data_IF_896348657942
#
_entry.id   IF_896348657942
#
_cell.length_a   1.000
_cell.length_b   1.000
_cell.length_c   1.000
_cell.angle_alpha   90.00
_cell.angle_beta   90.00
_cell.angle_gamma   90.00
#
_symmetry.space_group_name_H-M   'P 1'
#
loop_
_entity.id
_entity.type
_entity.pdbx_description
1 polymer ?
#
# COMPACT_ATOMS: atom_id res chain seq x y z
N UNK A 1 -13.15 16.58 -44.55
CA UNK A 1 -13.16 15.38 -43.44
C UNK A 1 -11.85 14.75 -43.01
N UNK A 2 -11.38 13.69 -43.91
CA UNK A 2 -9.79 13.10 -43.62
C UNK A 2 -8.96 14.51 -42.05
N UNK A 3 -9.08 15.87 -41.74
CA UNK A 3 -8.65 15.99 -40.97
C UNK A 3 -9.78 16.09 -39.54
N UNK A 4 -10.76 15.80 -39.55
CA UNK A 4 -11.90 15.88 -38.57
C UNK A 4 -11.57 14.69 -37.67
N UNK A 5 -11.66 13.45 -38.67
CA UNK A 5 -10.97 12.09 -38.27
C UNK A 5 -9.52 11.68 -37.59
N UNK A 6 -8.87 12.28 -38.47
CA UNK A 6 -7.52 12.47 -37.85
C UNK A 6 -7.53 12.76 -36.12
N UNK A 7 -8.12 14.28 -35.76
CA UNK A 7 -8.53 14.68 -34.43
C UNK A 7 -9.07 13.77 -33.51
N UNK A 8 -9.67 12.77 -33.72
CA UNK A 8 -10.44 12.22 -32.51
C UNK A 8 -9.63 10.62 -32.64
N UNK A 9 -8.92 10.62 -33.86
CA UNK A 9 -7.84 9.30 -33.50
C UNK A 9 -6.44 9.77 -32.59
N UNK A 10 -6.31 10.91 -32.68
CA UNK A 10 -4.90 11.39 -32.24
C UNK A 10 -4.98 11.16 -30.16
N UNK A 11 -3.88 10.71 -30.03
CA UNK A 11 -4.17 10.27 -28.93
C UNK A 11 -3.62 11.71 -27.92
N UNK A 12 -4.58 12.28 -26.88
CA UNK A 12 -4.45 13.57 -26.68
C UNK A 12 -4.05 13.22 -25.49
N UNK A 13 -2.61 12.92 -25.11
CA UNK A 13 -2.10 13.36 -23.60
C UNK A 13 -1.89 14.41 -23.11
N UNK A 14 -2.18 14.89 -22.13
CA UNK A 14 -2.00 16.48 -21.54
C UNK A 14 -0.53 16.84 -21.53
N UNK A 15 0.08 15.15 -20.76
CA UNK A 15 1.49 15.35 -20.71
C UNK A 15 1.99 14.09 -21.93
N UNK A 16 3.03 14.00 -22.77
CA UNK A 16 3.75 12.85 -23.23
C UNK A 16 4.02 11.82 -22.44
N UNK A 17 3.65 10.52 -22.79
CA UNK A 17 4.50 9.46 -21.70
C UNK A 17 6.40 9.08 -21.71
N UNK A 18 6.91 10.31 -20.81
CA UNK A 18 7.87 10.45 -21.23
C UNK A 18 8.49 10.00 -19.61
N UNK A 19 7.79 10.40 -18.51
CA UNK A 19 8.44 9.27 -17.45
C UNK A 19 8.63 7.88 -17.20
N UNK A 20 9.45 7.38 -16.78
CA UNK A 20 10.15 6.20 -17.05
C UNK A 20 8.75 5.31 -15.99
N UNK A 21 8.43 3.84 -16.62
CA UNK A 21 7.57 3.51 -15.80
C UNK A 21 8.08 3.01 -14.38
N UNK A 22 7.70 3.01 -13.19
CA UNK A 22 7.67 2.70 -12.35
C UNK A 22 7.03 1.65 -11.32
N UNK A 23 7.46 0.84 -10.52
CA UNK A 23 7.14 -0.17 -9.81
C UNK A 23 7.31 0.17 -8.30
N UNK A 24 6.15 0.06 -7.10
CA UNK A 24 6.34 0.75 -6.02
C UNK A 24 6.13 -0.74 -5.26
N UNK A 25 6.94 -1.45 -4.25
CA UNK A 25 6.69 -2.37 -3.43
C UNK A 25 6.86 -1.79 -2.25
N UNK A 26 5.57 -2.43 -1.23
CA UNK A 26 5.39 -1.78 0.03
C UNK A 26 5.30 -2.81 1.08
N UNK A 27 6.13 -2.90 2.21
CA UNK A 27 5.89 -3.21 3.05
C UNK A 27 5.76 -2.87 4.40
N UNK A 28 5.54 -3.69 5.41
CA UNK A 28 5.51 -3.23 7.25
C UNK A 28 5.86 -4.08 8.07
N UNK A 29 7.06 -3.75 8.47
CA UNK A 29 6.60 -4.66 10.04
C UNK A 29 6.87 -4.23 11.46
N UNK A 30 5.79 -5.13 11.86
CA UNK A 30 5.32 -4.00 13.09
C UNK A 30 6.27 -3.73 14.27
N UNK A 31 6.38 -2.71 14.68
CA UNK A 31 7.35 -2.66 15.77
C UNK A 31 8.56 -2.99 15.80
N UNK A 32 8.97 -2.38 14.16
CA UNK A 32 10.33 -2.64 14.19
C UNK A 32 10.71 -0.76 13.99
N UNK A 33 12.39 -0.40 14.23
CA UNK A 33 12.62 0.13 13.85
C UNK A 33 13.42 1.03 12.56
N UNK A 34 13.46 1.63 12.01
CA UNK A 34 13.93 1.73 10.61
C UNK A 34 15.27 1.30 10.32
N UNK A 35 16.11 0.95 11.14
CA UNK A 35 17.18 0.52 10.93
C UNK A 35 17.06 -1.04 10.49
N UNK A 36 15.87 -1.66 11.90
CA UNK A 36 15.93 -3.07 11.83
C UNK A 36 15.02 -3.04 10.59
N UNK A 37 14.22 -2.59 9.98
CA UNK A 37 13.14 -2.64 8.68
C UNK A 37 14.28 -3.00 7.63
N UNK A 38 15.65 -1.76 7.21
CA UNK A 38 16.56 -1.70 6.22
C UNK A 38 16.95 -2.94 6.50
N UNK A 39 17.46 -3.46 7.50
CA UNK A 39 18.77 -4.52 7.53
C UNK A 39 17.79 -5.81 6.95
N UNK A 40 16.78 -6.28 7.77
CA UNK A 40 15.77 -7.46 7.63
C UNK A 40 15.23 -7.15 6.78
N UNK A 41 14.23 -6.21 5.79
CA UNK A 41 13.32 -6.43 4.87
C UNK A 41 14.11 -5.58 3.35
N UNK A 42 14.57 -4.39 3.58
CA UNK A 42 14.92 -3.44 2.87
C UNK A 42 15.92 -3.74 1.94
N UNK A 43 16.90 -4.67 2.51
CA UNK A 43 18.01 -4.98 1.84
C UNK A 43 18.04 -6.24 0.94
N UNK A 44 17.02 -7.46 2.05
CA UNK A 44 16.88 -8.39 1.35
C UNK A 44 15.71 -8.58 -0.05
N UNK A 45 14.71 -7.18 0.23
CA UNK A 45 14.17 -7.35 -1.19
C UNK A 45 15.02 -6.72 -2.42
N UNK A 46 15.98 -5.86 -2.32
CA UNK A 46 17.05 -5.19 -3.13
C UNK A 46 17.72 -5.86 -3.85
N UNK A 47 18.51 -6.87 -2.72
CA UNK A 47 19.25 -8.15 -3.51
C UNK A 47 18.40 -8.90 -4.12
N UNK A 48 17.26 -9.52 -4.06
CA UNK A 48 16.29 -10.32 -4.98
C UNK A 48 15.98 -9.59 -6.41
N UNK A 49 15.60 -8.41 -6.10
CA UNK A 49 15.36 -7.63 -7.53
C UNK A 49 16.39 -7.30 -8.27
N UNK A 50 18.07 -7.55 -8.42
CA UNK A 50 18.78 -7.05 -9.02
C UNK A 50 18.27 -8.07 -10.47
N UNK A 51 18.87 -7.78 -11.60
CA UNK A 51 18.81 -8.89 -12.49
C UNK A 51 17.18 -8.59 -13.39
N UNK A 52 16.53 -7.68 -12.88
CA UNK A 52 15.15 -7.79 -13.10
C UNK A 52 15.25 -6.44 -14.94
N UNK A 53 15.07 -7.34 -15.60
CA UNK A 53 15.01 -6.75 -17.10
C UNK A 53 14.84 -5.19 -16.93
N UNK A 54 15.38 -4.66 -18.08
CA UNK A 54 15.34 -2.81 -17.87
C UNK A 54 15.11 -1.90 -17.07
N UNK A 55 15.24 -2.64 -15.63
CA UNK A 55 15.80 -1.80 -14.75
C UNK A 55 16.30 -0.75 -14.66
N UNK A 56 16.02 0.61 -14.28
CA UNK A 56 17.59 1.95 -14.29
C UNK A 56 18.19 1.52 -12.60
N UNK A 57 16.93 1.74 -12.23
CA UNK A 57 17.49 2.18 -10.78
C UNK A 57 16.23 1.52 -9.58
N UNK A 58 16.35 1.59 -8.40
CA UNK A 58 16.19 1.49 -7.40
C UNK A 58 16.44 2.20 -6.53
N UNK A 59 15.13 3.24 -5.47
CA UNK A 59 15.38 3.76 -4.46
C UNK A 59 14.39 3.38 -3.27
N UNK A 60 14.87 3.49 -2.44
CA UNK A 60 14.45 3.02 -0.96
C UNK A 60 13.99 3.83 0.17
N UNK A 61 12.90 3.85 0.53
CA UNK A 61 12.53 4.52 2.42
C UNK A 61 12.23 3.87 3.32
N UNK A 62 12.46 3.42 4.33
CA UNK A 62 12.38 2.67 5.15
C UNK A 62 12.18 3.79 6.56
N UNK A 63 10.69 3.73 7.07
CA UNK A 63 10.40 4.94 8.68
C UNK A 63 10.40 4.10 9.99
N UNK A 64 10.18 5.10 10.64
CA UNK A 64 9.99 4.76 12.30
C UNK A 64 9.22 3.45 12.72
N UNK A 65 8.02 4.21 12.02
CA UNK A 65 6.96 2.91 11.80
C UNK A 65 6.47 1.66 11.49
N UNK A 66 8.00 1.42 10.82
CA UNK A 66 7.82 0.03 10.55
C UNK A 66 7.68 -0.23 9.18
N UNK A 67 7.76 0.82 7.84
CA UNK A 67 7.22 0.83 6.93
C UNK A 67 8.38 0.84 5.76
N UNK A 68 8.06 0.15 5.20
CA UNK A 68 9.50 0.49 4.06
C UNK A 68 8.27 0.92 2.27
N UNK A 69 8.75 1.65 1.80
CA UNK A 69 8.46 1.39 0.40
C UNK A 69 9.88 1.29 -0.58
N UNK A 70 9.85 0.92 -1.88
CA UNK A 70 10.92 0.55 -2.56
C UNK A 70 10.44 0.67 -4.21
N UNK A 71 10.66 1.95 -4.66
CA UNK A 71 10.56 2.23 -6.06
C UNK A 71 11.49 1.32 -7.12
N UNK A 72 11.00 0.87 -7.85
CA UNK A 72 12.20 0.38 -8.90
C UNK A 72 11.49 1.31 -10.39
N UNK A 73 12.24 1.90 -11.09
CA UNK A 73 12.12 2.67 -11.81
C UNK A 73 12.67 2.12 -13.48
N UNK A 74 11.99 1.82 -14.35
CA UNK A 74 12.42 1.35 -15.60
C UNK A 74 12.68 2.18 -16.70
N UNK A 75 13.51 1.35 -17.87
CA UNK A 75 13.59 2.53 -18.89
C UNK A 75 12.29 2.84 -19.80
N UNK A 76 12.40 3.50 -19.89
CA UNK A 76 11.37 4.32 -20.85
C UNK A 76 11.14 3.40 -22.07
N UNK A 77 9.31 3.24 -22.14
CA UNK A 77 9.53 2.45 -22.86
C UNK A 77 9.37 0.78 -22.82
N UNK A 78 9.55 0.83 -21.43
CA UNK A 78 8.66 -1.11 -20.67
C UNK A 78 7.57 -0.83 -20.51
N UNK A 79 7.02 -2.29 -20.65
CA UNK A 79 5.55 -2.17 -20.29
C UNK A 79 5.78 -2.05 -18.96
N UNK A 80 4.71 -1.34 -18.62
CA UNK A 80 4.50 -1.62 -16.98
C UNK A 80 3.83 -2.36 -16.15
N UNK A 81 2.79 -3.48 -17.14
CA UNK A 81 2.48 -4.64 -16.84
C UNK A 81 3.42 -6.13 -16.64
N UNK A 82 4.47 -5.75 -17.59
CA UNK A 82 5.32 -6.96 -17.76
C UNK A 82 6.53 -6.38 -16.50
N UNK A 83 6.67 -5.37 -16.06
CA UNK A 83 7.54 -5.14 -15.22
C UNK A 83 6.82 -5.54 -13.62
N UNK A 84 5.59 -5.13 -13.52
CA UNK A 84 4.90 -5.52 -12.80
C UNK A 84 5.37 -7.06 -12.44
N UNK A 85 4.76 -7.97 -13.14
CA UNK A 85 4.79 -9.34 -13.18
C UNK A 85 6.35 -9.79 -12.87
N UNK A 86 7.39 -9.07 -13.53
CA UNK A 86 8.81 -9.65 -13.02
C UNK A 86 9.32 -9.35 -11.32
N UNK A 87 8.39 -7.97 -11.05
CA UNK A 87 8.87 -7.78 -9.46
C UNK A 87 8.37 -8.82 -8.71
N UNK A 88 6.96 -8.90 -9.05
CA UNK A 88 6.37 -9.65 -8.01
C UNK A 88 7.22 -11.27 -8.18
N UNK A 89 7.40 -11.64 -9.27
CA UNK A 89 7.98 -13.23 -9.73
C UNK A 89 9.45 -12.68 -8.78
N UNK A 90 9.97 -12.39 -9.08
CA UNK A 90 11.18 -11.91 -7.90
C UNK A 90 11.30 -11.44 -6.06
N UNK A 91 10.00 -11.18 -6.16
CA UNK A 91 9.58 -11.18 -5.03
C UNK A 91 8.97 -12.36 -3.89
N UNK A 92 8.29 -13.17 -5.00
CA UNK A 92 8.33 -14.67 -4.60
C UNK A 92 9.58 -15.58 -4.37
N UNK A 93 10.50 -15.04 -4.70
CA UNK A 93 11.93 -15.48 -3.87
C UNK A 93 12.78 -14.90 -3.10
N UNK A 94 11.73 -13.72 -2.69
CA UNK A 94 12.41 -12.95 -1.26
C UNK A 94 11.56 -13.59 0.02
N UNK A 95 10.30 -13.60 -0.68
CA UNK A 95 9.62 -14.02 0.57
C UNK A 95 9.87 -14.73 1.68
N UNK A 96 10.36 -16.08 1.82
CA UNK A 96 10.76 -17.20 2.65
C UNK A 96 11.91 -16.35 3.57
N UNK A 97 12.69 -15.38 3.06
CA UNK A 97 13.96 -14.76 3.73
C UNK A 97 13.68 -13.78 4.12
N UNK A 98 12.41 -13.17 4.16
CA UNK A 98 11.64 -12.18 5.24
C UNK A 98 11.37 -12.07 6.28
N UNK A 99 11.41 -11.81 7.29
CA UNK A 99 10.25 -11.77 8.77
C UNK A 99 9.04 -12.55 8.69
N UNK A 100 8.80 -13.41 9.99
CA UNK A 100 7.47 -13.77 9.80
C UNK A 100 6.70 -12.98 9.44
N UNK A 101 6.14 -11.91 10.60
CA UNK A 101 6.03 -10.18 10.68
C UNK A 101 5.35 -9.85 9.68
N UNK A 102 6.52 -9.73 8.56
CA UNK A 102 6.38 -9.29 7.19
C UNK A 102 5.36 -10.07 6.23
N UNK A 103 5.95 -11.36 6.42
CA UNK A 103 4.71 -12.59 5.23
C UNK A 103 3.37 -12.29 5.62
N UNK A 104 3.05 -11.99 7.32
CA UNK A 104 1.97 -12.02 7.17
C UNK A 104 1.04 -10.99 6.86
N UNK A 105 1.86 -9.72 6.67
CA UNK A 105 1.05 -8.55 6.75
C UNK A 105 0.70 -8.28 5.52
N UNK A 106 1.67 -9.37 4.09
CA UNK A 106 1.81 -9.02 2.79
C UNK A 106 2.57 -7.95 2.49
N UNK A 107 2.65 -8.14 1.04
CA UNK A 107 3.85 -6.80 0.30
C UNK A 107 2.88 -6.71 -0.70
N UNK A 108 2.21 -4.93 -0.56
CA UNK A 108 1.93 -4.61 -1.82
C UNK A 108 3.29 -4.55 -3.35
N UNK A 109 2.36 -5.10 -4.60
CA UNK A 109 3.24 -4.48 -5.57
C UNK A 109 2.06 -3.43 -6.37
N UNK A 110 2.61 -2.40 -6.18
CA UNK A 110 1.82 -1.43 -7.05
C UNK A 110 2.52 -0.47 -8.39
N UNK A 111 1.92 -0.28 -9.39
CA UNK A 111 2.37 0.20 -10.50
C UNK A 111 2.37 1.66 -9.98
N UNK A 112 3.58 2.87 -9.87
CA UNK A 112 4.05 3.87 -9.35
C UNK A 112 3.67 4.99 -10.27
N UNK A 113 3.05 5.61 -9.98
CA UNK A 113 2.61 7.13 -11.52
C UNK A 113 2.96 8.05 -9.89
N UNK A 114 4.05 9.05 -10.74
CA UNK A 114 4.42 10.04 -10.00
C UNK A 114 3.61 11.63 -9.66
N UNK A 115 2.21 11.08 -10.78
CA UNK A 115 1.45 11.57 -10.69
C UNK A 115 -0.28 11.35 -10.31
N UNK A 116 -0.86 12.68 -9.14
CA UNK A 116 -1.97 11.99 -9.38
C UNK A 116 -3.01 12.22 -10.11
N UNK A 117 -3.74 12.19 -10.81
CA UNK A 117 -5.07 12.33 -11.95
C UNK A 117 -5.90 13.73 -10.73
N UNK A 118 -6.06 12.99 -9.78
CA UNK A 118 -7.40 13.62 -8.79
C UNK A 118 -7.17 13.62 -7.55
N UNK A 119 -6.34 14.90 -7.11
CA UNK A 119 -6.98 15.21 -5.12
C UNK A 119 -8.49 15.73 -4.92
N UNK A 120 -8.97 15.14 -4.02
CA UNK A 120 -10.52 15.52 -3.53
C UNK A 120 -10.04 15.63 -2.20
N UNK A 121 -10.81 16.95 -1.65
CA UNK A 121 -10.95 17.27 0.11
C UNK A 121 -12.07 17.22 0.38
N UNK A 122 -12.44 16.58 1.65
CA UNK A 122 -13.42 16.18 1.97
C UNK A 122 -13.59 17.09 3.02
N UNK A 123 -14.90 17.77 3.37
CA UNK A 123 -15.07 19.15 4.56
C UNK A 123 -16.72 18.68 5.10
N UNK A 124 -16.86 18.46 6.35
CA UNK A 124 -18.22 19.12 6.83
C UNK A 124 -18.58 19.91 7.21
N UNK A 125 -19.27 20.79 6.60
CA UNK A 125 -19.75 22.17 6.40
C UNK A 125 -20.56 22.19 7.79
N UNK A 126 -20.80 21.52 8.69
CA UNK A 126 -21.99 21.80 9.43
C UNK A 126 -21.72 21.50 11.11
N UNK A 127 -20.04 20.81 10.49
CA UNK A 127 -19.41 20.41 11.97
C UNK A 127 -19.68 19.18 12.51
N UNK A 128 -20.74 18.55 11.94
CA UNK A 128 -21.51 17.57 12.61
C UNK A 128 -20.71 16.11 12.76
N UNK A 129 -19.63 16.20 12.14
CA UNK A 129 -18.20 15.12 12.55
C UNK A 129 -16.88 15.48 12.44
N UNK A 130 -16.00 15.22 13.49
CA UNK A 130 -14.91 14.99 13.85
C UNK A 130 -14.05 14.76 12.42
N UNK A 131 -12.56 14.99 12.09
CA UNK A 131 -11.66 14.54 11.50
C UNK A 131 -11.68 13.17 11.27
N UNK A 132 -11.61 12.38 12.33
CA UNK A 132 -11.46 11.05 12.44
C UNK A 132 -12.73 10.28 11.69
N UNK A 133 -13.82 10.93 12.21
CA UNK A 133 -15.02 10.63 12.07
C UNK A 133 -15.11 10.50 10.26
N UNK A 134 -14.91 11.69 9.48
CA UNK A 134 -15.04 11.53 8.52
C UNK A 134 -13.68 11.36 7.51
N UNK A 135 -12.68 10.49 8.06
CA UNK A 135 -11.61 9.71 7.74
C UNK A 135 -12.29 8.41 7.76
N UNK A 136 -12.73 7.67 8.36
CA UNK A 136 -13.15 6.90 8.64
C UNK A 136 -14.44 6.32 7.67
N UNK A 137 -15.69 7.23 7.30
CA UNK A 137 -16.47 7.86 6.34
C UNK A 137 -15.95 7.72 5.37
N UNK A 138 -15.11 8.45 4.81
CA UNK A 138 -14.72 8.30 3.69
C UNK A 138 -13.71 6.67 3.06
N UNK A 139 -12.92 6.34 4.49
CA UNK A 139 -12.22 4.94 4.08
C UNK A 139 -13.35 3.78 3.74
N UNK A 140 -14.72 3.78 4.22
CA UNK A 140 -15.58 2.89 4.38
C UNK A 140 -16.53 2.99 2.97
N UNK A 141 -17.25 4.47 2.60
CA UNK A 141 -17.74 4.83 1.97
C UNK A 141 -17.51 5.14 0.65
N UNK A 142 -16.75 5.68 0.77
CA UNK A 142 -15.88 6.87 -0.51
C UNK A 142 -14.61 6.00 -1.40
N UNK A 143 -14.39 5.47 -0.52
CA UNK A 143 -12.79 4.70 -1.30
C UNK A 143 -12.97 3.82 -1.68
N UNK A 144 -13.97 2.79 -1.53
CA UNK A 144 -14.25 1.52 -2.31
C UNK A 144 -14.81 1.28 -3.69
N UNK A 145 -15.92 2.23 -3.61
CA UNK A 145 -16.50 2.43 -5.21
C UNK A 145 -15.59 3.22 -5.80
N UNK A 146 -14.94 4.29 -5.83
CA UNK A 146 -13.69 4.79 -6.47
C UNK A 146 -12.60 3.79 -7.26
N UNK A 147 -12.30 2.96 -6.19
CA UNK A 147 -11.59 2.76 -6.38
C UNK A 147 -11.55 1.48 -7.58
N UNK A 148 -13.18 0.55 -7.03
CA UNK A 148 -13.43 0.11 -8.45
C UNK A 148 -14.37 0.40 -9.65
N UNK A 149 -14.03 1.86 -10.01
CA UNK A 149 -14.59 2.04 -10.95
C UNK A 149 -13.23 1.96 -12.03
N UNK A 150 -13.68 1.46 -13.29
CA UNK A 150 -13.01 1.40 -14.66
C UNK A 150 -11.77 2.78 -14.86
N UNK A 151 -10.80 2.10 -15.13
CA UNK A 151 -9.60 3.52 -15.06
C UNK A 151 -8.71 4.20 -14.05
N UNK A 152 -9.59 3.90 -12.63
CA UNK A 152 -8.48 3.88 -11.69
C UNK A 152 -7.51 2.88 -11.17
N UNK A 153 -6.45 3.20 -11.10
CA UNK A 153 -5.33 2.45 -10.60
C UNK A 153 -5.11 2.65 -9.20
N UNK A 154 -5.01 3.31 -8.47
CA UNK A 154 -5.21 3.63 -6.89
C UNK A 154 -5.85 4.41 -6.02
N UNK A 155 -6.11 3.94 -4.73
CA UNK A 155 -6.84 5.16 -4.07
C UNK A 155 -6.17 5.43 -2.83
N UNK A 156 -5.11 6.70 -2.83
CA UNK A 156 -4.81 6.83 -2.12
C UNK A 156 -5.46 7.62 -0.21
N UNK A 157 -5.79 7.58 0.36
CA UNK A 157 -6.85 7.74 1.23
C UNK A 157 -5.53 9.00 2.31
N UNK A 158 -5.35 9.98 2.92
CA UNK A 158 -4.58 10.99 3.59
C UNK A 158 -5.96 11.73 4.46
N UNK A 159 -5.24 10.86 5.76
CA UNK A 159 -6.24 10.83 7.15
C UNK A 159 -6.21 10.38 7.89
N UNK A 160 -6.94 10.62 9.47
CA UNK A 160 -6.83 10.04 10.67
C UNK A 160 -8.19 8.43 10.00
N UNK A 161 -8.15 7.30 10.33
CA UNK A 161 -8.78 6.41 10.43
C UNK A 161 -9.13 6.27 12.45
N UNK A 162 -10.04 5.87 13.08
CA UNK A 162 -10.33 5.65 14.04
C UNK A 162 -9.31 3.77 13.93
N UNK A 163 -8.57 4.00 15.45
CA UNK A 163 -7.87 2.79 15.75
C UNK A 163 -8.14 2.48 17.23
N UNK A 164 -8.54 1.11 17.54
CA UNK A 164 -8.72 0.57 18.78
C UNK A 164 -7.58 0.40 20.00
N UNK A 165 -7.47 1.37 20.59
CA UNK A 165 -5.99 0.84 21.76
C UNK A 165 -6.81 0.19 23.07
N UNK A 166 -6.03 -0.88 23.09
CA UNK A 166 -6.29 -1.85 24.42
C UNK A 166 -5.10 -1.71 25.41
N UNK A 167 -5.55 -1.51 26.38
CA UNK A 167 -4.85 -1.52 27.61
C UNK A 167 -4.77 -2.38 28.43
N UNK A 168 -3.69 -3.30 28.40
CA UNK A 168 -3.93 -4.48 29.37
C UNK A 168 -3.19 -4.10 30.76
N UNK A 169 -4.29 -4.74 31.68
CA UNK A 169 -3.98 -4.48 32.69
C UNK A 169 -3.12 -6.22 33.48
N UNK A 170 -1.84 -5.66 33.97
CA UNK A 170 -0.84 -6.55 34.35
C UNK A 170 -1.38 -7.86 35.35
N UNK A 171 -2.12 -6.97 36.31
CA UNK A 171 -2.71 -7.10 37.27
C UNK A 171 -4.10 -8.78 37.16
N UNK A 172 -4.74 -7.76 36.47
CA UNK A 172 -5.55 -8.74 36.11
C UNK A 172 -4.99 -10.21 34.96
N UNK A 173 -4.13 -9.85 33.85
CA UNK A 173 -3.51 -10.75 33.00
C UNK A 173 -3.03 -11.45 34.38
N UNK A 174 -2.14 -11.21 35.23
CA UNK A 174 -1.71 -12.61 36.55
C UNK A 174 -2.57 -12.92 36.73
N UNK A 175 -3.80 -12.33 37.80
CA UNK A 175 -4.92 -13.47 38.20
C UNK A 175 -5.11 -14.62 37.21
N UNK A 176 -5.82 -13.95 35.75
CA UNK A 176 -6.18 -15.09 34.87
C UNK A 176 -4.69 -15.79 34.15
N UNK A 177 -4.13 -15.73 34.38
CA UNK A 177 -2.63 -16.73 34.19
C UNK A 177 -2.26 -16.50 32.79
N UNK A 178 -2.91 -15.08 32.36
CA UNK A 178 -3.05 -14.71 30.72
C UNK A 178 -1.54 -14.26 30.35
N UNK A 179 -0.99 -14.66 29.55
CA UNK A 179 0.09 -13.65 28.63
C UNK A 179 -0.41 -12.67 28.09
N UNK A 180 -0.05 -11.58 27.59
CA UNK A 180 -0.18 -10.22 26.70
C UNK A 180 -0.27 -11.10 25.47
N UNK A 181 0.61 -12.25 25.05
CA UNK A 181 0.80 -12.75 23.69
C UNK A 181 -0.83 -13.67 23.78
N UNK A 182 -1.35 -13.97 24.60
CA UNK A 182 -2.83 -14.82 24.28
C UNK A 182 -3.74 -14.27 24.14
N UNK A 183 -3.68 -12.68 25.05
CA UNK A 183 -4.88 -11.65 24.19
C UNK A 183 -4.44 -11.13 22.77
N UNK A 184 -3.03 -11.07 22.41
CA UNK A 184 -3.16 -10.69 20.88
C UNK A 184 -3.56 -11.50 20.43
N UNK A 185 -3.53 -13.20 20.37
CA UNK A 185 -3.76 -13.90 19.61
C UNK A 185 -5.34 -14.38 19.20
N UNK A 186 -6.10 -14.28 20.97
CA UNK A 186 -7.47 -14.46 20.54
C UNK A 186 -8.24 -13.32 19.95
N UNK A 187 -7.70 -11.77 19.90
CA UNK A 187 -8.12 -10.56 19.44
C UNK A 187 -7.33 -10.84 17.78
N UNK A 188 -6.24 -11.58 17.37
CA UNK A 188 -6.39 -11.79 16.02
C UNK A 188 -7.94 -13.09 15.25
N UNK A 189 -7.36 -14.30 16.55
CA UNK A 189 -8.65 -14.82 15.65
C UNK A 189 -10.02 -14.15 15.72
N UNK A 190 -10.52 -13.45 16.68
CA UNK A 190 -11.92 -13.06 16.62
C UNK A 190 -12.00 -11.80 15.87
N UNK A 191 -11.08 -11.06 15.35
CA UNK A 191 -10.96 -9.94 14.65
C UNK A 191 -11.52 -10.47 13.65
N UNK A 192 -12.65 -10.67 13.32
CA UNK A 192 -13.51 -10.73 11.83
C UNK A 192 -13.85 -9.50 11.58
N UNK A 193 -13.95 -8.96 10.43
CA UNK A 193 -14.60 -7.80 9.91
C UNK A 193 -15.90 -8.84 9.20
N UNK A 194 -17.28 -8.37 10.29
CA UNK A 194 -18.29 -8.86 9.55
C UNK A 194 -18.83 -8.12 8.82
N UNK A 195 -18.53 -8.31 7.42
CA UNK A 195 -19.08 -7.57 6.27
C UNK A 195 -20.61 -8.12 6.51
N UNK A 196 -21.91 -7.79 6.95
CA UNK A 196 -23.23 -7.85 6.83
C UNK A 196 -23.50 -7.57 5.39
N UNK A 197 -23.58 -8.74 5.11
CA UNK A 197 -24.06 -8.65 3.28
C UNK A 197 -25.55 -8.27 3.48
N UNK A 198 -25.97 -6.95 3.51
CA UNK A 198 -27.68 -6.48 3.15
C UNK A 198 -27.41 -7.32 1.79
N UNK A 199 -28.42 -8.25 1.90
CA UNK A 199 -29.34 -8.85 0.26
C UNK A 199 -30.29 -7.66 0.23
#
# INVERSE_FOLDING_TARGET
>A
IAGGLAIIQLPVAQYPTIAPPAIAVSATYPGADAQTVQDSVTQVIEQNMNGIDNLMYMSSTSDSSGSVTITLTFESGTDPDIAQVQVQNKLQLAMPLLPQEVQQQGIGVEKSSSSYLLVAGFIFSDGSMNQEQLGDYVASTVKDPISRTPGVGDVQLFGAQFAMRIWLDNNALNNYQLTPVDVVNQLKIQNAQDRKSVV
#
